data_IF_376766572724
#
_entry.id   IF_376766572724
#
_cell.length_a   1.000
_cell.length_b   1.000
_cell.length_c   1.000
_cell.angle_alpha   90.00
_cell.angle_beta   90.00
_cell.angle_gamma   90.00
#
_symmetry.space_group_name_H-M   'P 1'
#
loop_
_entity.id
_entity.type
_entity.pdbx_description
1 polymer ?
#
# COMPACT_ATOMS: atom_id res chain seq x y z
N UNK A 1 -33.55 -10.24 -8.47
CA UNK A 1 -32.99 -9.32 -9.35
C UNK A 1 -31.72 -8.98 -8.80
N UNK A 2 -30.56 -9.51 -9.31
CA UNK A 2 -28.93 -9.57 -8.81
C UNK A 2 -28.76 -8.01 -9.29
N UNK A 3 -28.89 -7.01 -8.67
CA UNK A 3 -28.31 -5.75 -8.99
C UNK A 3 -27.03 -5.76 -9.25
N UNK A 4 -26.36 -5.55 -10.85
CA UNK A 4 -24.93 -5.65 -11.18
C UNK A 4 -24.40 -4.47 -10.51
N UNK A 5 -23.61 -4.64 -9.31
CA UNK A 5 -23.23 -2.89 -9.02
C UNK A 5 -21.77 -3.42 -9.97
N UNK A 6 -21.32 -2.10 -10.31
CA UNK A 6 -20.59 -1.88 -11.27
C UNK A 6 -19.17 -0.90 -10.25
N UNK A 7 -18.47 -2.02 -9.81
CA UNK A 7 -17.06 -1.59 -9.27
C UNK A 7 -16.40 -0.09 -9.54
N UNK A 8 -16.62 0.60 -10.66
CA UNK A 8 -16.07 1.91 -10.77
C UNK A 8 -16.90 2.73 -10.78
N UNK A 9 -18.32 2.48 -9.95
CA UNK A 9 -18.84 4.06 -9.57
C UNK A 9 -19.62 3.57 -7.43
N UNK A 10 -18.56 2.95 -7.48
CA UNK A 10 -18.45 2.89 -5.68
C UNK A 10 -17.64 3.72 -5.59
N UNK A 11 -18.53 4.14 -4.47
CA UNK A 11 -17.47 5.86 -3.19
C UNK A 11 -16.75 4.29 -2.49
N UNK A 12 -15.69 4.57 -2.11
CA UNK A 12 -14.70 3.98 -1.50
C UNK A 12 -15.33 4.29 0.22
N UNK A 13 -15.73 3.04 1.29
CA UNK A 13 -15.55 3.06 2.32
C UNK A 13 -14.78 2.99 3.55
N UNK A 14 -14.41 3.95 3.83
CA UNK A 14 -12.83 4.46 4.88
C UNK A 14 -13.67 4.27 6.64
N UNK A 15 -12.33 3.25 6.63
CA UNK A 15 -12.14 2.66 8.03
C UNK A 15 -10.83 2.96 8.27
N UNK A 16 -10.27 4.20 9.45
CA UNK A 16 -8.95 4.55 9.87
C UNK A 16 -8.61 5.24 8.82
N UNK A 17 -8.92 5.80 7.52
CA UNK A 17 -8.26 6.21 6.14
C UNK A 17 -8.05 4.92 5.41
N UNK A 18 -8.25 4.00 6.13
CA UNK A 18 -8.13 2.83 4.53
C UNK A 18 -9.11 2.23 4.10
N UNK A 19 -9.08 1.91 2.36
CA UNK A 19 -10.35 1.81 1.86
C UNK A 19 -10.59 -0.01 2.09
N UNK A 20 -12.20 0.41 2.94
CA UNK A 20 -11.91 -1.13 3.46
C UNK A 20 -13.83 -1.98 2.76
N UNK A 21 -14.02 -2.86 2.16
CA UNK A 21 -15.17 -3.19 2.03
C UNK A 21 -16.16 -4.64 3.20
N UNK A 22 -17.48 -3.83 2.71
CA UNK A 22 -17.77 -5.08 3.56
C UNK A 22 -18.57 -6.55 3.21
N UNK A 23 -18.69 -7.15 4.05
CA UNK A 23 -18.75 -8.69 3.44
C UNK A 23 -19.95 -9.39 2.61
N UNK A 24 -21.00 -8.11 2.89
CA UNK A 24 -22.19 -8.24 2.10
C UNK A 24 -22.05 -7.51 0.66
N UNK A 25 -21.11 -6.58 0.43
CA UNK A 25 -20.73 -5.77 -0.98
C UNK A 25 -19.46 -7.16 -1.50
N UNK A 26 -18.72 -7.25 -0.80
CA UNK A 26 -17.40 -8.59 -1.15
C UNK A 26 -18.22 -9.46 -1.73
N UNK A 27 -19.34 -10.22 -1.36
CA UNK A 27 -20.02 -11.48 -1.65
C UNK A 27 -20.93 -10.74 -3.07
N UNK A 28 -21.52 -9.49 -2.68
CA UNK A 28 -22.08 -9.11 -4.62
C UNK A 28 -21.69 -8.82 -5.42
N UNK A 29 -20.31 -8.47 -5.34
CA UNK A 29 -19.36 -8.06 -6.23
C UNK A 29 -18.62 -9.45 -6.63
N UNK A 30 -18.45 -10.20 -5.96
CA UNK A 30 -17.71 -11.54 -6.24
C UNK A 30 -18.97 -12.98 -6.63
N UNK A 31 -20.17 -12.30 -6.97
CA UNK A 31 -21.29 -12.93 -7.37
C UNK A 31 -21.26 -14.54 -6.28
N UNK A 32 -20.92 -14.27 -5.02
CA UNK A 32 -21.55 -15.27 -3.85
C UNK A 32 -21.94 -14.31 -3.08
N UNK A 33 -22.57 -15.66 -2.19
CA UNK A 33 -23.38 -15.30 -0.84
C UNK A 33 -22.49 -14.98 0.20
N UNK A 34 -22.93 -13.77 1.50
CA UNK A 34 -21.76 -13.46 2.73
C UNK A 34 -21.65 -14.17 3.02
N UNK A 35 -22.87 -15.94 3.35
CA UNK A 35 -22.12 -17.21 3.55
C UNK A 35 -20.50 -17.41 3.45
N UNK A 36 -20.65 -17.79 2.00
CA UNK A 36 -19.70 -17.89 1.32
C UNK A 36 -18.15 -17.21 1.54
N UNK A 37 -18.39 -16.45 2.17
CA UNK A 37 -16.89 -15.29 2.92
C UNK A 37 -16.80 -16.09 3.44
N UNK A 38 -17.88 -15.53 4.75
CA UNK A 38 -17.82 -16.41 6.33
C UNK A 38 -17.11 -17.34 6.77
N UNK A 39 -17.57 -18.45 5.87
CA UNK A 39 -17.37 -19.63 5.40
C UNK A 39 -15.85 -19.85 5.18
N UNK A 40 -15.21 -18.83 4.47
CA UNK A 40 -14.10 -19.09 3.90
C UNK A 40 -12.65 -18.58 4.83
N UNK A 41 -13.52 -17.63 5.61
CA UNK A 41 -12.92 -16.71 6.47
C UNK A 41 -12.50 -17.84 7.92
N UNK A 42 -13.79 -18.24 8.41
CA UNK A 42 -13.74 -19.49 9.21
C UNK A 42 -12.98 -20.59 9.15
N UNK A 43 -12.70 -21.44 7.56
CA UNK A 43 -11.81 -22.29 7.18
C UNK A 43 -10.32 -22.24 7.12
N UNK A 44 -10.33 -21.14 6.71
CA UNK A 44 -8.77 -20.65 6.71
C UNK A 44 -8.37 -19.59 7.73
N UNK A 45 -8.52 -19.19 9.28
CA UNK A 45 -8.40 -18.27 10.02
C UNK A 45 -7.17 -18.11 9.93
N UNK A 46 -6.28 -19.15 9.89
CA UNK A 46 -4.38 -18.57 10.16
C UNK A 46 -4.23 -18.24 9.01
N UNK A 47 -4.52 -17.92 7.90
CA UNK A 47 -4.45 -17.07 6.91
C UNK A 47 -4.49 -15.33 7.05
N UNK A 48 -5.84 -15.16 7.95
CA UNK A 48 -6.47 -14.03 8.35
C UNK A 48 -5.43 -13.19 9.25
N UNK A 49 -4.99 -12.27 9.58
CA UNK A 49 -4.44 -11.41 10.87
C UNK A 49 -5.33 -10.24 10.76
N UNK A 50 -5.88 -9.92 11.67
CA UNK A 50 -6.73 -8.95 12.34
C UNK A 50 -5.56 -7.14 12.46
N UNK A 51 -6.43 -6.33 11.52
CA UNK A 51 -5.21 -5.11 11.18
C UNK A 51 -4.63 -5.42 9.76
N UNK A 52 -4.52 -6.39 9.51
CA UNK A 52 -3.80 -6.76 8.32
C UNK A 52 -5.02 -7.05 7.26
N UNK A 53 -5.44 -7.94 7.33
CA UNK A 53 -6.94 -8.78 6.52
C UNK A 53 -8.50 -7.82 6.46
N UNK A 54 -8.63 -7.80 7.88
CA UNK A 54 -9.98 -7.46 7.70
C UNK A 54 -9.67 -6.61 9.20
N UNK A 55 -10.97 -5.88 9.35
CA UNK A 55 -11.13 -5.24 10.98
C UNK A 55 -12.68 -5.71 11.40
N UNK A 56 -12.87 -5.61 12.85
CA UNK A 56 -13.63 -6.70 13.23
C UNK A 56 -14.17 -5.15 14.48
N UNK A 57 -15.24 -4.70 13.90
CA UNK A 57 -15.80 -3.51 14.65
C UNK A 57 -17.25 -4.47 15.60
N UNK A 58 -17.07 -3.84 17.15
CA UNK A 58 -18.18 -4.65 18.25
C UNK A 58 -18.63 -3.47 18.90
N UNK A 59 -19.64 -3.24 19.22
CA UNK A 59 -19.97 -2.28 20.31
C UNK A 59 -20.24 -0.82 19.68
N UNK A 60 -19.25 -0.23 20.21
CA UNK A 60 -19.00 0.93 20.24
C UNK A 60 -18.62 1.68 18.83
N UNK A 61 -17.84 0.65 18.07
CA UNK A 61 -17.37 1.11 16.83
C UNK A 61 -17.83 0.93 16.24
N UNK A 62 -18.84 -0.08 15.67
CA UNK A 62 -20.08 -0.88 15.12
C UNK A 62 -20.61 0.14 15.05
N UNK A 63 -21.01 1.06 16.24
CA UNK A 63 -22.19 2.37 15.94
C UNK A 63 -21.81 3.38 15.30
N UNK A 64 -19.97 3.67 15.72
CA UNK A 64 -19.84 4.95 15.24
C UNK A 64 -19.97 4.31 13.80
N UNK A 65 -19.20 3.44 12.98
CA UNK A 65 -19.10 3.46 11.77
C UNK A 65 -20.86 3.42 11.04
N UNK A 66 -21.66 2.49 11.06
CA UNK A 66 -22.87 2.57 11.68
C UNK A 66 -23.39 4.16 10.56
N UNK A 67 -23.05 5.07 12.09
CA UNK A 67 -23.14 6.33 12.34
C UNK A 67 -22.57 7.34 10.76
N UNK A 68 -21.62 6.71 10.37
CA UNK A 68 -20.51 7.28 9.13
C UNK A 68 -20.77 7.11 7.96
N UNK A 69 -21.52 5.67 7.94
CA UNK A 69 -21.98 5.17 6.27
C UNK A 69 -23.16 6.10 6.13
N UNK A 70 -23.60 7.03 5.29
CA UNK A 70 -24.86 7.13 4.99
C UNK A 70 -25.67 5.58 4.44
N UNK A 71 -24.95 4.76 3.95
CA UNK A 71 -26.30 4.01 3.49
C UNK A 71 -26.27 2.66 4.22
N UNK A 72 -27.52 2.92 5.04
CA UNK A 72 -27.69 2.22 6.40
C UNK A 72 -27.97 0.61 6.08
N UNK A 73 -28.14 0.31 4.94
CA UNK A 73 -28.50 -0.84 4.08
C UNK A 73 -27.07 -1.78 4.17
N UNK A 74 -25.93 -1.51 3.80
CA UNK A 74 -25.03 -2.23 4.09
C UNK A 74 -24.42 -2.57 5.30
N UNK A 75 -25.14 -2.35 6.39
CA UNK A 75 -24.75 -3.04 7.83
C UNK A 75 -26.31 -3.46 8.33
N UNK A 76 -26.81 -4.73 8.61
CA UNK A 76 -27.56 -5.45 8.91
C UNK A 76 -27.87 -4.44 10.57
N UNK A 77 -29.29 -3.97 10.68
CA UNK A 77 -29.50 -2.90 12.03
C UNK A 77 -29.05 -3.54 13.35
N UNK A 78 -29.73 -5.20 13.39
CA UNK A 78 -28.90 -5.72 14.48
C UNK A 78 -27.55 -6.91 14.67
N UNK A 79 -26.79 -6.71 14.03
CA UNK A 79 -25.64 -7.10 14.03
C UNK A 79 -24.58 -6.77 15.25
N UNK A 80 -24.32 -7.88 15.29
CA UNK A 80 -23.68 -7.17 16.99
C UNK A 80 -21.79 -7.45 16.54
N UNK A 81 -21.38 -7.64 15.47
CA UNK A 81 -19.85 -7.34 15.16
C UNK A 81 -20.09 -6.75 13.68
N UNK A 82 -19.39 -6.64 13.12
CA UNK A 82 -19.13 -6.36 11.35
C UNK A 82 -17.61 -7.06 11.05
N UNK A 83 -17.10 -7.30 9.97
CA UNK A 83 -16.23 -7.26 9.34
C UNK A 83 -15.77 -6.39 8.19
N UNK A 84 -14.81 -5.80 8.59
CA UNK A 84 -14.25 -4.77 7.16
C UNK A 84 -13.08 -5.40 6.54
N UNK A 85 -12.96 -6.05 4.95
CA UNK A 85 -11.97 -6.36 4.60
C UNK A 85 -10.94 -5.10 3.81
N UNK A 86 -9.77 -5.33 4.13
CA UNK A 86 -9.01 -4.43 3.64
C UNK A 86 -8.62 -5.27 2.15
N UNK A 87 -8.21 -4.35 0.96
CA UNK A 87 -8.16 -4.64 -0.29
C UNK A 87 -6.73 -6.52 -0.08
N UNK A 88 -6.16 -6.37 0.91
CA UNK A 88 -5.16 -8.15 0.92
C UNK A 88 -6.05 -9.08 1.64
N UNK A 89 -7.83 -8.80 2.22
CA UNK A 89 -8.55 -9.41 2.15
C UNK A 89 -9.21 -9.84 1.62
N UNK A 90 -9.74 -8.87 0.37
CA UNK A 90 -10.44 -9.34 -0.54
C UNK A 90 -10.16 -10.05 -1.63
N UNK A 91 -8.29 -9.80 -1.52
CA UNK A 91 -7.23 -10.79 -2.34
C UNK A 91 -7.43 -12.17 -1.69
N UNK A 92 -7.41 -11.91 -1.03
CA UNK A 92 -7.00 -13.64 0.08
C UNK A 92 -8.50 -14.25 -0.55
N UNK A 93 -10.01 -13.54 -0.33
CA UNK A 93 -11.13 -14.63 -0.72
C UNK A 93 -11.30 -14.65 -2.43
N UNK A 94 -10.62 -13.75 -3.44
CA UNK A 94 -11.09 -13.78 -4.73
C UNK A 94 -10.14 -15.27 -4.96
N UNK A 95 -9.03 -15.49 -4.33
CA UNK A 95 -8.05 -16.47 -4.44
C UNK A 95 -8.61 -18.21 -3.80
N UNK A 96 -9.02 -17.78 -2.41
CA UNK A 96 -9.58 -18.94 -2.33
C UNK A 96 -11.43 -19.38 -2.96
N UNK A 97 -11.91 -18.85 -3.26
CA UNK A 97 -13.04 -18.74 -4.41
C UNK A 97 -12.64 -19.42 -5.66
N UNK A 98 -11.91 -19.26 -6.14
CA UNK A 98 -11.34 -19.85 -7.47
C UNK A 98 -11.90 -19.70 -8.48
N UNK A 99 -12.67 -18.71 -8.49
CA UNK A 99 -14.02 -18.52 -9.86
C UNK A 99 -13.12 -16.89 -10.25
N UNK A 100 -13.52 -16.95 -12.27
CA UNK A 100 -13.14 -16.19 -12.85
C UNK A 100 -13.47 -15.32 -12.57
N UNK A 101 -14.78 -15.07 -12.18
CA UNK A 101 -15.14 -13.48 -11.38
C UNK A 101 -14.97 -13.29 -10.60
N UNK A 102 -14.35 -13.84 -9.27
CA UNK A 102 -13.80 -13.22 -8.04
C UNK A 102 -12.53 -12.44 -8.72
N UNK A 103 -11.68 -12.77 -9.70
CA UNK A 103 -10.36 -12.83 -9.89
C UNK A 103 -10.95 -11.62 -10.43
N UNK A 104 -11.29 -11.61 -11.69
CA UNK A 104 -11.77 -10.08 -12.69
C UNK A 104 -12.38 -9.09 -11.84
N UNK A 105 -13.31 -8.97 -10.68
CA UNK A 105 -13.47 -8.33 -10.10
C UNK A 105 -12.78 -7.58 -9.13
N UNK A 106 -11.71 -8.40 -8.35
CA UNK A 106 -10.78 -7.99 -7.57
C UNK A 106 -9.47 -7.02 -8.49
N UNK A 107 -9.59 -7.73 -9.81
CA UNK A 107 -8.35 -6.65 -10.78
C UNK A 107 -9.30 -4.90 -10.88
N UNK A 108 -10.44 -5.01 -10.71
CA UNK A 108 -11.24 -3.84 -10.86
C UNK A 108 -11.62 -3.28 -9.37
N UNK A 109 -11.75 -3.68 -8.71
CA UNK A 109 -11.28 -3.30 -7.13
C UNK A 109 -9.80 -2.72 -6.72
N UNK A 110 -8.50 -3.47 -7.37
CA UNK A 110 -7.43 -2.85 -7.29
C UNK A 110 -7.35 -1.17 -7.77
N UNK A 111 -7.69 -1.27 -9.38
CA UNK A 111 -7.56 -0.03 -10.13
C UNK A 111 -8.66 0.67 -9.48
N UNK A 112 -10.02 0.33 -9.14
CA UNK A 112 -10.63 1.60 -8.91
C UNK A 112 -11.51 1.86 -8.05
N UNK A 113 -11.30 0.96 -6.56
CA UNK A 113 -11.44 1.33 -5.13
C UNK A 113 -10.73 1.59 -4.27
N UNK A 114 -9.27 0.48 -4.43
CA UNK A 114 -8.45 0.48 -3.43
C UNK A 114 -7.65 1.53 -3.85
N UNK A 115 -7.92 2.17 -4.77
CA UNK A 115 -6.61 2.78 -5.51
C UNK A 115 -6.76 4.42 -4.81
N UNK A 116 -8.55 4.47 -4.63
CA UNK A 116 -9.06 5.93 -4.42
C UNK A 116 -8.37 6.47 -3.32
N UNK A 117 -6.91 6.49 -2.97
CA UNK A 117 -6.25 7.24 -1.98
C UNK A 117 -6.52 8.58 -1.70
N UNK A 118 -7.74 8.92 -0.60
CA UNK A 118 -7.97 10.07 -0.23
C UNK A 118 -6.51 11.21 -0.87
N UNK A 119 -6.81 12.32 -1.52
CA UNK A 119 -5.40 13.39 -1.34
C UNK A 119 -5.03 13.12 -0.25
N UNK A 120 -3.89 13.13 0.37
CA UNK A 120 -3.48 13.11 1.55
C UNK A 120 -3.35 14.07 2.15
N UNK A 121 -4.53 13.75 3.01
CA UNK A 121 -4.89 14.65 4.69
C UNK A 121 -3.35 15.25 5.23
N UNK A 122 -2.65 16.17 4.74
CA UNK A 122 -1.70 16.21 5.18
C UNK A 122 -1.57 16.01 6.89
N UNK A 123 -1.75 15.27 7.52
CA UNK A 123 -1.46 14.39 8.51
C UNK A 123 0.02 15.11 8.98
N UNK A 124 0.16 15.94 9.68
CA UNK A 124 1.28 16.57 10.20
C UNK A 124 1.93 14.98 11.26
N UNK A 125 2.92 14.27 10.28
CA UNK A 125 3.70 13.32 10.48
C UNK A 125 4.85 13.93 11.31
N UNK A 126 4.90 14.19 12.59
CA UNK A 126 6.29 14.65 13.03
C UNK A 126 6.96 13.78 12.31
N UNK A 127 7.97 13.97 12.16
CA UNK A 127 9.06 13.08 10.68
C UNK A 127 9.58 12.38 12.17
N UNK A 128 9.13 10.87 12.21
CA UNK A 128 9.82 9.84 12.56
C UNK A 128 9.67 8.51 11.46
N UNK A 129 9.85 8.92 10.27
CA UNK A 129 10.54 7.97 9.34
C UNK A 129 11.39 8.72 8.50
N UNK A 130 12.83 8.71 9.17
CA UNK A 130 13.88 8.46 8.60
C UNK A 130 14.22 7.09 7.97
N UNK A 131 13.31 5.80 7.87
CA UNK A 131 13.27 4.58 7.80
C UNK A 131 13.19 4.41 5.79
N UNK A 132 14.09 3.95 5.41
CA UNK A 132 14.14 3.76 3.86
C UNK A 132 14.60 4.99 2.75
N UNK A 133 14.91 5.91 2.77
CA UNK A 133 15.85 6.26 1.85
C UNK A 133 17.06 5.76 1.68
N UNK A 134 17.15 4.44 0.92
CA UNK A 134 18.38 3.32 0.82
C UNK A 134 18.57 3.60 -0.79
N UNK A 135 19.95 4.59 -0.49
CA UNK A 135 20.61 4.35 -2.06
C UNK A 135 21.76 3.04 -1.91
N UNK A 136 21.57 2.58 -3.76
CA UNK A 136 22.64 1.15 -3.37
C UNK A 136 23.65 1.62 -4.27
N UNK A 137 24.54 1.17 -4.91
CA UNK A 137 25.65 1.39 -5.61
C UNK A 137 25.56 -0.20 -6.45
N UNK A 138 25.18 -0.92 -6.99
CA UNK A 138 25.51 -1.84 -7.93
C UNK A 138 26.66 -1.54 -9.25
N UNK A 139 27.41 -2.58 -9.01
CA UNK A 139 28.51 -3.31 -9.86
C UNK A 139 28.73 -4.23 -10.28
N UNK A 140 28.25 -4.49 -12.01
CA UNK A 140 27.84 -5.51 -12.45
C UNK A 140 29.15 -5.10 -13.73
N UNK A 141 29.54 -6.69 -13.91
CA UNK A 141 30.84 -7.00 -14.97
C UNK A 141 30.65 -8.35 -15.49
N UNK A 142 30.75 -8.37 -16.97
CA UNK A 142 30.49 -9.61 -17.17
C UNK A 142 28.93 -10.90 -17.12
N UNK A 143 27.92 -10.11 -16.33
CA UNK A 143 26.97 -10.34 -16.13
C UNK A 143 26.88 -10.81 -14.92
N UNK A 144 27.49 -10.88 -14.03
CA UNK A 144 27.64 -10.95 -12.84
C UNK A 144 28.08 -9.52 -11.30
N UNK A 145 27.36 -9.77 -10.35
CA UNK A 145 27.07 -8.76 -9.43
C UNK A 145 28.41 -8.82 -9.14
N UNK A 146 29.53 -7.68 -9.24
CA UNK A 146 30.89 -7.97 -8.35
C UNK A 146 30.63 -7.36 -6.77
N UNK A 147 29.64 -6.53 -6.57
CA UNK A 147 30.01 -5.77 -5.56
C UNK A 147 28.39 -5.25 -5.31
N UNK A 148 27.67 -4.63 -4.10
CA UNK A 148 26.31 -4.18 -3.45
C UNK A 148 26.96 -2.99 -2.45
N UNK A 149 26.43 -1.94 -2.79
CA UNK A 149 26.99 -1.19 -1.37
C UNK A 149 25.83 -0.26 -0.93
N UNK A 150 25.18 -0.16 0.37
CA UNK A 150 24.52 0.66 0.87
C UNK A 150 24.81 2.25 1.12
N UNK A 151 24.70 3.49 0.26
CA UNK A 151 25.17 4.63 0.52
C UNK A 151 24.30 5.21 1.28
N UNK A 152 25.07 5.33 2.51
CA UNK A 152 24.60 6.48 3.45
C UNK A 152 23.79 8.05 2.91
N UNK A 153 23.17 8.38 3.67
CA UNK A 153 22.46 9.91 3.51
C UNK A 153 22.98 10.99 2.88
N UNK A 154 24.29 10.89 4.10
CA UNK A 154 25.35 11.70 3.50
C UNK A 154 26.06 12.03 2.47
N UNK A 155 26.04 10.91 1.23
CA UNK A 155 26.89 10.58 -0.20
C UNK A 155 25.90 11.29 -1.04
N UNK A 156 26.62 11.99 -2.09
CA UNK A 156 25.60 12.51 -3.44
C UNK A 156 26.10 11.50 -4.40
N UNK A 157 25.77 10.66 -5.30
CA UNK A 157 25.85 9.89 -6.28
C UNK A 157 25.06 10.65 -7.50
N UNK A 158 26.49 10.99 -8.66
CA UNK A 158 26.13 11.86 -9.79
C UNK A 158 27.19 11.48 -10.84
N UNK A 159 27.26 11.58 -12.25
CA UNK A 159 27.98 11.76 -13.20
C UNK A 159 28.61 12.40 -12.78
N UNK A 160 30.00 11.62 -12.99
CA UNK A 160 31.61 13.29 -13.18
C UNK A 160 30.88 13.94 -13.53
N UNK A 161 31.18 14.03 -15.06
CA UNK A 161 30.66 15.12 -15.65
C UNK A 161 29.58 15.96 -15.39
N UNK A 162 28.69 15.35 -14.85
CA UNK A 162 27.85 16.31 -14.17
C UNK A 162 28.46 17.33 -13.05
N UNK A 163 28.85 16.25 -12.50
CA UNK A 163 29.37 16.49 -10.93
C UNK A 163 30.45 18.04 -11.14
N UNK A 164 31.48 17.83 -12.42
CA UNK A 164 32.39 18.70 -12.51
C UNK A 164 32.26 19.88 -13.15
N UNK A 165 31.01 19.62 -14.26
CA UNK A 165 30.04 20.91 -14.67
C UNK A 165 30.11 21.74 -13.99
N UNK A 166 28.86 21.43 -12.85
CA UNK A 166 28.33 21.96 -11.65
C UNK A 166 29.56 22.81 -11.18
N UNK A 167 30.29 22.20 -10.71
CA UNK A 167 31.67 22.28 -9.88
C UNK A 167 32.30 23.60 -10.70
N UNK A 168 32.57 23.40 -11.87
CA UNK A 168 33.25 24.69 -12.65
C UNK A 168 32.10 25.62 -12.96
N UNK A 169 31.09 25.85 -12.80
CA UNK A 169 30.00 26.60 -12.72
C UNK A 169 29.82 27.52 -11.68
N UNK A 170 30.06 26.74 -10.58
CA UNK A 170 30.27 27.56 -8.99
C UNK A 170 31.22 28.01 -8.99
N UNK A 171 32.50 28.10 -9.58
CA UNK A 171 33.81 28.92 -9.89
C UNK A 171 34.95 28.70 -8.53
N UNK A 172 34.55 28.23 -7.88
CA UNK A 172 35.43 27.38 -6.97
C UNK A 172 35.10 26.10 -5.96
N UNK A 173 36.29 25.13 -5.62
CA UNK A 173 36.00 24.10 -4.86
C UNK A 173 37.26 24.32 -3.88
N UNK A 174 36.56 23.91 -2.69
CA UNK A 174 37.44 24.42 -1.60
C UNK A 174 37.44 22.48 -1.09
N UNK A 175 38.44 22.27 -0.69
CA UNK A 175 39.17 20.43 -0.59
C UNK A 175 40.64 21.29 0.35
N UNK A 176 40.70 20.43 1.28
CA UNK A 176 41.63 20.03 2.78
C UNK A 176 42.96 19.88 1.64
N UNK A 177 43.76 21.14 1.89
CA UNK A 177 45.40 20.53 1.01
C UNK A 177 45.84 19.34 1.06
N UNK A 178 45.75 18.84 2.04
CA UNK A 178 46.12 17.45 2.25
C UNK A 178 45.57 16.21 1.13
N UNK A 179 44.31 16.42 1.21
CA UNK A 179 43.88 15.79 0.54
C UNK A 179 44.05 16.11 -0.90
N UNK A 180 43.86 17.06 -1.61
CA UNK A 180 44.26 17.47 -2.77
C UNK A 180 45.79 16.72 -2.97
N UNK A 181 46.86 16.32 -2.35
CA UNK A 181 47.84 16.35 -2.41
C UNK A 181 48.14 14.24 -2.88
N UNK A 182 47.67 14.16 -2.37
CA UNK A 182 47.13 12.45 -2.72
C UNK A 182 46.41 12.07 -4.19
N UNK A 183 45.86 12.99 -4.09
CA UNK A 183 44.69 12.43 -5.38
C UNK A 183 45.30 13.02 -6.57
N UNK A 184 46.69 14.34 -6.47
CA UNK A 184 47.34 14.69 -7.81
C UNK A 184 48.69 13.76 -8.19
N UNK A 185 49.33 13.44 -6.93
CA UNK A 185 50.35 11.65 -6.91
C UNK A 185 49.48 10.73 -7.27
N UNK A 186 48.55 10.13 -8.09
CA UNK A 186 48.22 9.28 -8.35
C UNK A 186 47.64 9.48 -10.01
N UNK A 187 47.78 10.68 -10.48
CA UNK A 187 47.31 10.72 -12.09
C UNK A 187 48.82 10.94 -12.64
#
# INVERSE_FOLDING_TARGET
>A
MTTQISVETLSPILHNQIPVVTTELLASLYGTDPHSITKNHRSNVDRFVAGKHFFKLEGADLKAFKNKVTDSDLVASRAKHLILWTERGAARHAKMLETDQAWEVFEKLEDCYFSQKQPATTRQVEPAVDMLNIDILIQIRDGNVKDIRQIGPDMFIGKVDQILSGLRESGWIVIKRDLLAEKLATW
#
